data_IF_453486237951
#
_entry.id   IF_453486237951
#
_cell.length_a   1.000
_cell.length_b   1.000
_cell.length_c   1.000
_cell.angle_alpha   90.00
_cell.angle_beta   90.00
_cell.angle_gamma   90.00
#
_symmetry.space_group_name_H-M   'P 1'
#
loop_
_entity.id
_entity.type
_entity.pdbx_description
1 polymer ?
#
# COMPACT_ATOMS: atom_id res chain seq x y z
N UNK A 1 -11.27 7.44 5.86
CA UNK A 1 -10.64 6.21 5.02
C UNK A 1 -9.48 6.50 4.68
N UNK A 2 -8.44 5.77 5.31
CA UNK A 2 -7.33 5.76 5.03
C UNK A 2 -6.99 5.90 3.87
N UNK A 3 -5.60 6.92 3.35
CA UNK A 3 -5.08 7.08 2.01
C UNK A 3 -3.75 7.98 1.74
N UNK A 4 -2.87 7.47 0.98
CA UNK A 4 -1.80 7.97 0.94
C UNK A 4 -1.91 8.58 -0.51
N UNK A 5 -1.40 9.57 -1.12
CA UNK A 5 -1.29 10.18 -2.39
C UNK A 5 0.39 10.25 -2.64
N UNK A 6 1.01 9.49 -3.92
CA UNK A 6 2.38 9.66 -3.91
C UNK A 6 1.93 10.24 -5.16
N UNK A 7 3.06 11.56 -5.42
CA UNK A 7 3.65 12.18 -6.34
C UNK A 7 4.23 12.42 -7.35
N UNK A 8 4.88 12.45 -8.67
CA UNK A 8 5.93 12.41 -9.21
C UNK A 8 6.16 10.86 -9.60
N UNK A 9 5.08 10.21 -10.08
CA UNK A 9 4.89 8.80 -10.23
C UNK A 9 5.01 8.07 -11.66
N UNK A 10 5.11 7.12 -12.40
CA UNK A 10 5.30 6.68 -13.53
C UNK A 10 3.94 6.00 -13.97
N UNK A 11 3.80 5.04 -14.57
CA UNK A 11 2.37 4.13 -15.06
C UNK A 11 2.34 3.06 -13.91
N UNK A 12 1.04 2.83 -14.04
CA UNK A 12 0.64 1.15 -12.88
C UNK A 12 1.66 0.03 -13.48
N UNK A 13 1.94 -0.27 -15.08
CA UNK A 13 2.29 -1.08 -15.32
C UNK A 13 3.63 -1.28 -15.00
N UNK A 14 4.69 -0.40 -14.24
CA UNK A 14 6.00 -0.81 -14.14
C UNK A 14 5.39 -1.24 -12.60
N UNK A 15 4.86 -0.90 -11.81
CA UNK A 15 4.50 -1.19 -10.47
C UNK A 15 3.91 -3.03 -10.67
N UNK A 16 3.47 -3.43 -11.00
CA UNK A 16 2.78 -4.42 -11.82
C UNK A 16 4.27 -5.54 -11.81
N UNK A 17 4.40 -5.32 -13.15
CA UNK A 17 6.13 -5.60 -13.55
C UNK A 17 7.39 -5.96 -12.56
N UNK A 18 7.13 -5.08 -11.42
CA UNK A 18 8.34 -5.14 -10.10
C UNK A 18 7.72 -5.84 -9.14
N UNK A 19 6.13 -6.39 -8.70
CA UNK A 19 5.27 -6.48 -7.59
C UNK A 19 6.08 -8.11 -7.38
N UNK A 20 6.65 -8.23 -6.18
CA UNK A 20 6.60 -9.08 -5.41
C UNK A 20 6.16 -9.67 -4.10
N UNK A 21 5.25 -10.31 -4.10
CA UNK A 21 4.30 -10.71 -2.40
C UNK A 21 5.26 -10.60 -1.63
N UNK A 22 4.94 -9.41 -0.76
CA UNK A 22 5.18 -9.51 0.38
C UNK A 22 4.91 -9.99 2.29
N UNK A 23 5.58 -10.83 2.91
CA UNK A 23 5.56 -11.02 4.25
C UNK A 23 6.17 -9.92 4.93
N UNK A 24 5.90 -9.63 5.97
CA UNK A 24 6.29 -9.07 7.23
C UNK A 24 6.05 -9.67 8.65
N UNK A 25 6.62 -10.16 9.15
CA UNK A 25 6.19 -10.80 10.58
C UNK A 25 7.04 -10.15 12.00
N UNK A 26 6.36 -9.72 13.07
CA UNK A 26 6.98 -8.67 14.04
C UNK A 26 6.27 -9.25 15.26
N UNK A 27 6.66 -10.49 16.19
CA UNK A 27 5.84 -10.50 17.14
C UNK A 27 4.52 -11.38 16.96
N UNK A 28 3.32 -10.87 17.43
CA UNK A 28 2.01 -11.25 17.12
C UNK A 28 2.06 -10.68 15.63
N UNK A 29 2.07 -9.77 15.07
CA UNK A 29 1.84 -9.05 13.74
C UNK A 29 2.21 -10.11 12.88
N UNK A 30 1.29 -10.34 11.53
CA UNK A 30 1.81 -10.37 10.37
C UNK A 30 0.86 -9.46 9.28
N UNK A 31 1.74 -9.09 8.14
CA UNK A 31 1.43 -8.40 6.74
C UNK A 31 1.53 -8.85 5.87
N UNK A 32 0.59 -9.05 4.65
CA UNK A 32 0.73 -9.49 3.50
C UNK A 32 0.33 -8.75 2.55
N UNK A 33 1.32 -8.72 1.60
CA UNK A 33 0.59 -8.15 0.14
C UNK A 33 0.75 -9.27 -0.71
N UNK A 34 -0.34 -9.99 -1.07
CA UNK A 34 -0.61 -11.31 -2.10
C UNK A 34 0.10 -11.67 -3.11
N UNK A 35 -1.39 -10.69 -3.69
CA UNK A 35 -1.51 -10.31 -5.15
C UNK A 35 -1.42 -8.96 -5.75
N UNK A 36 -1.24 -8.89 -7.01
CA UNK A 36 -1.57 -7.51 -7.50
C UNK A 36 -2.37 -7.53 -9.18
N UNK A 37 -3.71 -7.25 -9.13
CA UNK A 37 -4.16 -7.09 -9.80
C UNK A 37 -4.78 -5.86 -10.54
N UNK A 38 -4.23 -5.74 -11.91
CA UNK A 38 -3.90 -4.23 -12.79
C UNK A 38 -5.59 -4.45 -13.90
N UNK A 39 -6.70 -3.65 -13.80
CA UNK A 39 -7.14 -3.16 -14.60
C UNK A 39 -6.60 -2.74 -16.26
N UNK A 40 -7.61 -3.44 -17.26
CA UNK A 40 -7.14 -3.54 -18.46
C UNK A 40 -6.97 -1.94 -19.08
N UNK A 41 -7.29 -0.78 -18.62
CA UNK A 41 -7.19 0.33 -19.16
C UNK A 41 -5.31 0.93 -18.37
N UNK A 42 -5.07 0.38 -17.63
CA UNK A 42 -3.87 0.87 -16.91
C UNK A 42 -3.95 1.55 -15.63
N UNK A 43 -4.90 2.45 -15.66
CA UNK A 43 -5.35 3.50 -14.37
C UNK A 43 -5.80 2.87 -12.79
N UNK A 44 -6.31 1.65 -12.59
CA UNK A 44 -6.44 1.21 -11.74
C UNK A 44 -5.93 0.11 -11.35
N UNK A 45 -5.61 -0.60 -10.29
CA UNK A 45 -5.23 -2.00 -9.74
C UNK A 45 -5.58 -2.08 -8.16
N UNK A 46 -6.04 -3.42 -7.90
CA UNK A 46 -6.31 -3.80 -6.72
C UNK A 46 -5.13 -4.56 -6.09
N UNK A 47 -4.54 -4.63 -4.86
CA UNK A 47 -3.80 -5.29 -3.99
C UNK A 47 -4.53 -5.86 -2.85
N UNK A 48 -3.88 -7.53 -3.20
CA UNK A 48 -4.79 -8.50 -1.91
C UNK A 48 -3.79 -8.44 -0.69
N UNK A 49 -4.77 -7.81 0.52
CA UNK A 49 -3.81 -8.00 1.35
C UNK A 49 -4.56 -8.20 2.43
N UNK A 50 -3.40 -8.66 3.95
CA UNK A 50 -3.66 -9.46 4.96
C UNK A 50 -2.90 -8.95 6.14
N UNK A 51 -3.53 -8.80 7.09
CA UNK A 51 -3.70 -7.70 8.21
C UNK A 51 -3.89 -9.16 9.61
N UNK A 52 -2.92 -9.08 10.47
CA UNK A 52 -3.45 -10.19 11.37
C UNK A 52 -2.57 -9.50 12.33
N UNK A 53 -3.57 -9.16 13.58
CA UNK A 53 -2.83 -8.74 15.04
C UNK A 53 -3.78 -9.19 15.91
N UNK A 54 -3.11 -9.70 17.17
CA UNK A 54 -3.78 -9.95 18.14
C UNK A 54 -4.58 -11.01 18.06
N UNK A 55 -4.46 -12.01 17.40
CA UNK A 55 -4.78 -13.44 16.31
C UNK A 55 -6.09 -12.90 15.74
N UNK A 56 -6.34 -11.45 15.46
CA UNK A 56 -7.52 -11.13 14.44
C UNK A 56 -7.15 -11.08 13.25
N UNK A 57 -7.43 -11.64 12.14
CA UNK A 57 -7.67 -11.59 10.76
C UNK A 57 -8.40 -10.50 9.92
N UNK A 58 -7.66 -9.42 8.96
CA UNK A 58 -8.33 -8.82 8.00
C UNK A 58 -8.09 -9.32 6.79
N UNK A 59 -8.81 -9.33 6.03
CA UNK A 59 -8.33 -9.25 4.25
C UNK A 59 -9.08 -8.51 3.90
N UNK A 60 -8.21 -7.61 2.62
CA UNK A 60 -8.73 -6.54 2.44
C UNK A 60 -8.20 -6.06 1.31
N UNK A 61 -8.99 -5.38 0.39
CA UNK A 61 -8.03 -4.77 -0.96
C UNK A 61 -7.22 -3.42 -0.49
N UNK A 62 -6.12 -3.23 -1.07
CA UNK A 62 -6.00 -1.81 -1.36
C UNK A 62 -6.01 -1.35 -2.53
N UNK A 63 -6.24 -0.51 -3.12
CA UNK A 63 -7.04 0.29 -4.45
C UNK A 63 -5.42 1.96 -4.52
N UNK A 64 -5.30 1.15 -5.90
CA UNK A 64 -4.51 2.29 -6.80
C UNK A 64 -5.25 2.91 -7.60
N UNK A 65 -4.98 4.00 -7.70
CA UNK A 65 -5.80 4.62 -8.75
C UNK A 65 -4.29 5.60 -9.16
N UNK A 66 -4.38 5.75 -10.76
CA UNK A 66 -3.30 6.48 -11.35
C UNK A 66 -4.59 7.73 -11.83
N UNK A 67 -3.89 9.05 -11.40
CA UNK A 67 -4.09 10.17 -11.68
C UNK A 67 -3.09 11.17 -12.14
N UNK A 68 -2.76 11.67 -13.29
CA UNK A 68 -1.64 12.37 -14.11
C UNK A 68 -0.52 11.49 -13.54
N UNK A 69 0.50 12.40 -12.97
CA UNK A 69 1.45 11.98 -12.66
C UNK A 69 1.46 11.29 -10.95
N UNK A 70 0.13 11.13 -10.28
CA UNK A 70 0.20 10.36 -9.15
C UNK A 70 -0.67 9.66 -8.91
N UNK A 71 -0.61 8.51 -8.06
CA UNK A 71 -1.17 7.49 -7.17
C UNK A 71 -1.44 7.93 -6.18
N UNK A 72 -2.77 7.37 -6.00
CA UNK A 72 -3.59 7.47 -5.16
C UNK A 72 -3.60 5.95 -4.47
N UNK A 73 -3.04 5.57 -3.36
CA UNK A 73 -3.09 4.40 -2.32
C UNK A 73 -4.55 4.21 -1.48
N UNK A 74 -5.48 3.96 -1.56
CA UNK A 74 -6.72 3.83 -1.04
C UNK A 74 -7.03 2.59 -0.28
N UNK A 75 -7.63 2.31 0.65
CA UNK A 75 -8.85 1.31 0.75
C UNK A 75 -9.74 0.67 -0.28
N UNK A 76 -10.25 0.03 -0.51
CA UNK A 76 -11.22 -0.73 -1.46
C UNK A 76 -12.40 -0.45 -0.59
N UNK A 77 -13.57 0.31 -0.83
CA UNK A 77 -14.50 0.60 -0.15
C UNK A 77 -15.58 -0.60 -0.18
N UNK A 78 -15.46 -1.79 -0.78
CA UNK A 78 -15.80 -2.84 -1.01
C UNK A 78 -16.10 -3.82 0.59
N UNK A 79 -14.26 -3.59 0.88
CA UNK A 79 -13.70 -4.73 1.73
C UNK A 79 -13.92 -4.01 3.10
N UNK A 80 -14.01 -2.52 3.47
CA UNK A 80 -14.11 -1.71 4.29
C UNK A 80 -13.14 -2.48 5.99
N UNK A 81 -12.29 -2.33 5.78
CA UNK A 81 -11.89 -3.14 7.04
C UNK A 81 -12.28 -2.56 8.12
N UNK A 82 -11.58 -2.49 9.25
CA UNK A 82 -11.18 -2.31 10.72
C UNK A 82 -10.28 -1.53 10.08
N UNK A 83 -10.47 0.19 10.95
CA UNK A 83 -8.80 0.98 10.35
C UNK A 83 -7.70 0.69 11.48
N UNK A 84 -7.28 -0.55 11.34
CA UNK A 84 -6.50 -0.96 12.79
C UNK A 84 -5.49 -0.73 12.31
N UNK A 85 -3.93 -0.65 13.41
CA UNK A 85 -2.39 -0.14 12.96
C UNK A 85 -2.04 -1.08 11.71
N UNK A 86 -1.93 -2.41 12.46
CA UNK A 86 -1.99 -3.51 10.83
C UNK A 86 -2.40 -2.84 9.52
N UNK A 87 -3.74 -2.47 9.07
CA UNK A 87 -4.36 -2.24 7.92
C UNK A 87 -3.29 -0.82 7.19
N UNK A 88 -3.29 0.30 8.45
CA UNK A 88 -2.59 1.41 7.52
C UNK A 88 -1.26 1.29 7.73
N UNK A 89 -0.30 0.08 8.47
CA UNK A 89 1.19 -0.70 8.03
C UNK A 89 1.18 -1.11 6.34
N UNK A 90 0.24 -1.88 6.20
CA UNK A 90 -0.05 -2.57 5.19
C UNK A 90 0.12 -1.64 4.06
N UNK A 91 -0.99 -0.44 4.37
CA UNK A 91 -0.70 0.74 3.39
C UNK A 91 0.51 1.42 3.28
N UNK A 92 0.84 1.68 4.43
CA UNK A 92 2.49 2.24 4.21
C UNK A 92 3.43 1.35 3.65
N UNK A 93 3.05 0.26 3.46
CA UNK A 93 4.29 -0.67 3.12
C UNK A 93 4.07 -0.75 1.37
N UNK A 94 2.94 -0.72 0.95
CA UNK A 94 2.22 -0.48 -0.63
C UNK A 94 2.66 0.96 -0.92
N UNK A 95 2.74 1.95 0.03
CA UNK A 95 3.40 3.17 -0.86
C UNK A 95 4.78 3.47 -0.60
N UNK A 96 5.50 2.81 0.19
CA UNK A 96 6.69 2.20 -0.01
C UNK A 96 7.59 1.44 -0.72
N UNK A 97 6.66 0.40 -1.49
CA UNK A 97 7.08 -0.09 -2.41
C UNK A 97 7.25 0.58 -4.01
N UNK A 98 5.80 1.40 -3.97
CA UNK A 98 5.66 2.32 -5.07
C UNK A 98 6.69 3.18 -5.18
N UNK A 99 7.27 4.04 -3.97
CA UNK A 99 8.14 4.72 -3.91
C UNK A 99 9.93 4.30 -4.29
N UNK A 100 9.94 2.88 -4.14
CA UNK A 100 10.90 1.82 -4.51
C UNK A 100 11.07 2.06 -6.20
N UNK A 101 9.44 1.68 -6.71
CA UNK A 101 10.07 1.91 -8.26
C UNK A 101 10.10 3.25 -8.45
N UNK A 102 9.76 3.83 -8.09
CA UNK A 102 10.22 5.49 -8.51
C UNK A 102 10.79 6.08 -7.52
N UNK A 103 11.88 6.26 -7.50
CA UNK A 103 12.85 7.21 -6.15
C UNK A 103 12.59 8.16 -5.94
N UNK A 104 12.49 9.09 -6.98
CA UNK A 104 11.89 10.48 -7.14
C UNK A 104 10.43 10.87 -6.80
N UNK A 105 9.84 9.95 -6.38
CA UNK A 105 8.30 10.41 -5.89
C UNK A 105 8.39 10.72 -4.67
N UNK A 106 7.36 11.69 -3.96
CA UNK A 106 7.49 11.72 -2.72
C UNK A 106 5.57 11.38 -2.18
N UNK A 107 5.82 11.79 -1.02
CA UNK A 107 4.45 11.45 -0.48
C UNK A 107 3.90 12.60 -0.11
N UNK A 108 2.21 13.25 -1.08
CA UNK A 108 1.48 14.01 -0.80
C UNK A 108 0.84 14.01 0.08
N UNK A 109 -0.70 14.56 -0.15
CA UNK A 109 -1.77 14.59 0.88
C UNK A 109 -1.92 12.92 1.82
N UNK A 110 -2.21 12.78 2.72
CA UNK A 110 -2.21 11.52 3.74
C UNK A 110 -2.78 11.74 4.90
N UNK A 111 -3.38 10.43 5.58
CA UNK A 111 -3.81 10.57 6.71
C UNK A 111 -3.39 9.31 7.67
N UNK A 112 -1.79 8.83 6.40
CA UNK A 112 -1.74 7.87 7.62
C UNK A 112 -0.09 8.05 8.17
N UNK A 113 0.24 9.44 8.16
CA UNK A 113 1.59 10.01 8.08
C UNK A 113 2.01 9.43 9.01
N UNK A 114 2.13 8.99 10.14
CA UNK A 114 2.75 8.35 11.47
C UNK A 114 3.13 7.20 10.99
N UNK A 115 2.44 5.84 9.98
CA UNK A 115 3.04 4.89 9.68
C UNK A 115 4.12 4.90 8.04
N UNK A 116 4.28 6.17 7.35
CA UNK A 116 5.05 6.07 6.20
C UNK A 116 6.25 6.82 7.22
N UNK A 117 6.31 7.43 8.16
CA UNK A 117 8.00 7.44 8.76
C UNK A 117 8.65 6.33 9.38
N UNK A 118 7.97 5.73 10.25
CA UNK A 118 8.44 4.72 10.61
C UNK A 118 8.96 3.90 9.81
N UNK A 119 8.87 3.71 8.56
CA UNK A 119 9.22 2.64 7.81
C UNK A 119 10.62 3.15 7.13
N UNK A 120 10.80 4.45 7.10
CA UNK A 120 11.81 5.34 5.99
C UNK A 120 13.10 5.11 7.06
N UNK A 121 13.53 4.90 8.51
CA UNK A 121 14.73 4.75 9.36
C UNK A 121 15.48 3.60 8.98
N UNK A 122 16.83 4.20 8.25
CA UNK A 122 17.55 2.56 7.96
C UNK A 122 17.60 2.02 9.66
N UNK A 123 17.35 0.34 9.40
CA UNK A 123 18.05 -0.28 10.32
C UNK A 123 19.08 -0.35 10.88
N UNK A 124 19.39 0.37 12.20
CA UNK A 124 20.61 0.43 12.96
C UNK A 124 21.24 -1.09 12.98
#
# INVERSE_FOLDING_TARGET
MPHVVIEETGELQALYQNFTPTLQRAGAEILKIQEFYMSRNGKDALLECVAIEEGTSSNFFVQLKLHDKAITVRLLPATDPEKTPGVKKVMALVARFIRTVYPESRYGKTNIQEYLTTMDSPKA
#
